data_IF_953993315140
#
_entry.id   IF_953993315140
#
_cell.length_a   1.000
_cell.length_b   1.000
_cell.length_c   1.000
_cell.angle_alpha   90.00
_cell.angle_beta   90.00
_cell.angle_gamma   90.00
#
_symmetry.space_group_name_H-M   'P 1'
#
loop_
_entity.id
_entity.type
_entity.pdbx_description
1 polymer ?
#
# COMPACT_ATOMS: atom_id res chain seq x y z
N UNK A 1 -8.54 4.91 -1.66
CA UNK A 1 -9.00 4.08 -0.85
C UNK A 1 -8.99 2.80 -1.72
N UNK A 2 -8.22 1.80 -1.69
CA UNK A 2 -8.13 0.51 -2.69
C UNK A 2 -8.56 -0.88 -2.01
N UNK A 3 -8.93 -1.76 -2.44
CA UNK A 3 -9.06 -3.32 -1.96
C UNK A 3 -7.84 -4.10 -1.42
N UNK A 4 -7.50 -4.72 -0.51
CA UNK A 4 -6.39 -5.57 -0.62
C UNK A 4 -6.81 -6.52 -1.60
N UNK A 5 -7.61 -7.03 -2.49
CA UNK A 5 -7.87 -7.67 -3.65
C UNK A 5 -7.26 -7.15 -4.48
N UNK A 6 -7.01 -5.92 -4.64
CA UNK A 6 -6.50 -5.04 -5.70
C UNK A 6 -5.40 -4.71 -5.70
N UNK A 7 -4.51 -5.77 -5.03
CA UNK A 7 -2.95 -4.87 -4.63
C UNK A 7 -2.31 -5.60 -5.82
N UNK A 8 -1.83 -5.68 -6.71
CA UNK A 8 -1.21 -5.74 -7.73
C UNK A 8 0.51 -6.90 -7.78
N UNK A 9 0.67 -7.25 -6.10
CA UNK A 9 1.99 -7.17 -6.41
C UNK A 9 1.55 -8.57 -4.78
N UNK A 10 2.33 -10.31 -5.37
CA UNK A 10 2.38 -11.19 -4.41
C UNK A 10 3.39 -11.10 -3.58
N UNK A 11 4.39 -10.50 -3.36
CA UNK A 11 4.99 -10.19 -1.96
C UNK A 11 4.22 -9.14 -1.38
N UNK A 12 4.00 -8.22 -1.41
CA UNK A 12 3.08 -7.26 -1.21
C UNK A 12 2.04 -7.81 -0.56
N UNK A 13 1.27 -8.68 -0.76
CA UNK A 13 0.05 -9.98 0.00
C UNK A 13 0.89 -10.57 0.91
N UNK A 14 1.93 -11.45 0.62
CA UNK A 14 2.25 -12.35 1.43
C UNK A 14 2.76 -11.47 2.50
N UNK A 15 3.24 -10.17 2.68
CA UNK A 15 3.64 -9.60 4.08
C UNK A 15 2.56 -9.38 4.54
N UNK A 16 1.32 -9.19 4.28
CA UNK A 16 0.14 -9.08 4.93
C UNK A 16 -0.07 -10.38 6.12
N UNK A 17 0.35 -11.07 5.48
CA UNK A 17 -0.03 -12.80 6.30
C UNK A 17 1.10 -12.90 7.15
N UNK A 18 2.61 -12.69 6.67
CA UNK A 18 3.63 -12.63 7.87
C UNK A 18 3.58 -11.57 8.33
N UNK A 19 2.72 -10.42 8.42
CA UNK A 19 2.42 -9.41 9.74
C UNK A 19 1.31 -9.76 11.16
N UNK A 20 0.19 -11.15 10.60
CA UNK A 20 -0.80 -11.06 11.09
C UNK A 20 -1.87 -10.46 10.96
N UNK A 21 -1.80 -9.88 10.06
CA UNK A 21 -3.28 -9.26 9.34
C UNK A 21 -3.75 -9.25 8.36
N UNK A 22 -4.42 -10.60 8.03
CA UNK A 22 -4.85 -10.72 6.71
C UNK A 22 -6.26 -10.14 6.25
N UNK A 23 -6.89 -10.04 7.34
CA UNK A 23 -8.28 -9.42 7.90
C UNK A 23 -8.68 -8.17 7.69
N UNK A 24 -7.17 -7.22 7.29
CA UNK A 24 -7.70 -5.75 6.65
C UNK A 24 -7.83 -5.82 5.35
N UNK A 25 -8.83 -4.97 4.80
CA UNK A 25 -9.53 -5.56 3.32
C UNK A 25 -9.21 -3.91 2.71
N UNK A 26 -9.02 -3.10 3.55
CA UNK A 26 -8.86 -1.23 2.81
C UNK A 26 -7.44 -0.69 2.63
N UNK A 27 -6.71 -0.85 1.70
CA UNK A 27 -5.58 0.09 1.43
C UNK A 27 -5.76 1.81 1.72
N UNK A 28 -4.58 2.26 2.49
CA UNK A 28 -4.83 3.82 2.20
C UNK A 28 -3.21 4.20 1.58
N UNK A 29 -3.50 5.03 0.57
CA UNK A 29 -1.88 5.64 0.24
C UNK A 29 -2.10 7.18 0.26
N UNK A 30 -0.78 7.62 0.99
CA UNK A 30 -0.98 9.21 1.51
C UNK A 30 0.73 9.38 0.79
N UNK A 31 0.50 10.07 -0.23
CA UNK A 31 1.72 10.51 -1.36
C UNK A 31 2.55 11.73 0.48
N UNK A 32 3.77 11.79 0.00
CA UNK A 32 5.22 11.97 1.10
C UNK A 32 5.92 12.61 0.14
N UNK A 33 5.48 14.16 -0.49
CA UNK A 33 6.81 14.38 -1.11
C UNK A 33 7.19 14.07 -2.72
N UNK A 34 7.06 14.63 -3.57
CA UNK A 34 7.51 14.12 -4.96
C UNK A 34 6.70 12.48 -5.21
N UNK A 35 7.81 11.75 -5.46
CA UNK A 35 6.75 10.50 -6.07
C UNK A 35 7.20 9.36 -4.84
N UNK A 36 7.20 10.42 -3.60
CA UNK A 36 6.53 9.10 -1.77
C UNK A 36 5.58 8.90 -2.09
N UNK A 37 5.62 7.51 -1.94
CA UNK A 37 3.95 7.04 -1.37
C UNK A 37 4.44 6.39 -0.01
N UNK A 38 3.45 6.53 0.67
CA UNK A 38 3.56 5.54 2.46
C UNK A 38 2.08 4.67 1.78
N UNK A 39 2.28 3.56 1.80
CA UNK A 39 0.75 2.15 1.76
C UNK A 39 0.31 1.79 3.40
N UNK A 40 -0.61 1.25 3.90
CA UNK A 40 -0.79 1.31 4.65
C UNK A 40 -2.41 1.09 5.06
N UNK A 41 -2.65 0.92 6.35
CA UNK A 41 -4.12 1.21 7.24
C UNK A 41 -4.83 2.08 7.79
N UNK A 42 -5.22 2.51 7.17
CA UNK A 42 -6.32 3.52 8.74
C UNK A 42 -7.08 2.83 9.34
N UNK A 43 -6.70 2.95 10.51
CA UNK A 43 -7.62 2.13 11.90
C UNK A 43 -8.30 2.97 12.76
N UNK A 44 -9.36 3.71 12.49
CA UNK A 44 -10.01 5.15 13.23
C UNK A 44 -9.21 6.01 12.82
N UNK A 45 -8.75 7.08 13.48
CA UNK A 45 -7.77 7.72 13.27
C UNK A 45 -6.31 7.66 13.29
N UNK A 46 -5.69 6.64 13.57
CA UNK A 46 -4.35 6.31 13.10
C UNK A 46 -4.03 5.50 11.84
N UNK A 47 -3.21 5.99 11.30
CA UNK A 47 -2.58 5.63 9.88
C UNK A 47 -1.29 4.71 10.52
N UNK A 48 -1.62 3.53 10.11
CA UNK A 48 -0.30 2.34 10.47
C UNK A 48 0.32 2.05 8.76
N UNK A 49 1.67 2.20 8.88
CA UNK A 49 2.08 2.64 7.74
C UNK A 49 2.97 1.04 7.96
N UNK A 50 2.70 0.22 6.43
CA UNK A 50 3.31 -0.84 6.23
C UNK A 50 4.43 -1.02 5.42
N UNK A 51 3.85 0.34 4.04
CA UNK A 51 4.98 0.52 3.02
C UNK A 51 5.18 1.54 2.76
N UNK A 52 6.98 1.97 2.70
CA UNK A 52 7.23 3.00 1.89
C UNK A 52 7.37 2.43 0.54
N UNK A 53 7.00 3.14 -0.44
CA UNK A 53 6.94 2.81 -1.86
C UNK A 53 7.41 4.36 -2.78
N UNK A 54 8.73 4.68 -2.91
CA UNK A 54 8.99 5.95 -3.28
C UNK A 54 9.37 5.23 -4.89
N UNK A 55 9.32 3.90 -5.21
CA UNK A 55 9.53 3.71 -6.64
C UNK A 55 8.60 3.03 -7.12
N UNK A 56 7.22 2.44 -6.55
CA UNK A 56 6.06 2.57 -6.84
C UNK A 56 6.24 0.89 -7.38
N UNK A 57 6.51 0.27 -6.40
CA UNK A 57 7.03 -1.53 -6.67
C UNK A 57 5.82 -2.07 -5.80
N UNK A 58 4.99 -1.42 -4.90
CA UNK A 58 3.83 -2.17 -4.37
C UNK A 58 3.03 -1.64 -5.02
N UNK A 59 2.55 -0.56 -5.27
CA UNK A 59 1.33 -0.01 -6.22
C UNK A 59 2.21 0.64 -7.32
N UNK A 60 2.26 -0.04 -8.53
CA UNK A 60 2.91 0.31 -9.75
C UNK A 60 2.09 1.78 -10.17
N UNK A 61 2.71 2.58 -10.74
CA UNK A 61 2.09 4.08 -11.48
C UNK A 61 1.29 3.07 -13.12
N UNK A 62 0.36 4.30 -13.73
CA UNK A 62 0.02 3.67 -14.22
C UNK A 62 0.18 4.13 -15.63
N UNK A 63 0.50 5.21 -15.17
CA UNK A 63 1.45 6.57 -16.62
C UNK A 63 2.77 5.36 -16.85
N UNK A 64 2.73 4.85 -18.00
CA UNK A 64 3.57 4.46 -18.93
C UNK A 64 4.04 6.13 -19.20
N UNK A 65 5.42 6.15 -19.05
CA UNK A 65 6.66 7.17 -19.42
C UNK A 65 5.97 8.12 -20.47
N UNK A 66 6.01 9.47 -19.73
CA UNK A 66 5.75 10.63 -20.34
C UNK A 66 7.25 11.25 -20.73
#
# INVERSE_FOLDING_TARGET
>A
CHDVADLPNKQALSRLDDLGIPDMTKIWKLRIGGAGRLGGFLVGHVFHIIWWDPDHQVWPSKKKNT
#
